data_IF_793474253415
#
_entry.id   IF_793474253415
#
_cell.length_a   1.000
_cell.length_b   1.000
_cell.length_c   1.000
_cell.angle_alpha   90.00
_cell.angle_beta   90.00
_cell.angle_gamma   90.00
#
_symmetry.space_group_name_H-M   'P 1'
#
loop_
_entity.id
_entity.type
_entity.pdbx_description
1 polymer ?
#
# COMPACT_ATOMS: atom_id res chain seq x y z
N UNK A 1 38.93 -25.79 11.92
CA UNK A 1 38.30 -25.71 10.76
C UNK A 1 37.46 -24.69 10.77
N UNK A 2 37.65 -23.33 10.61
CA UNK A 2 36.27 -22.33 10.79
C UNK A 2 35.66 -22.45 9.58
N UNK A 3 34.41 -22.64 9.15
CA UNK A 3 33.62 -22.12 8.09
C UNK A 3 33.66 -20.23 8.28
N UNK A 4 34.25 -19.60 7.40
CA UNK A 4 33.76 -18.14 7.29
C UNK A 4 32.33 -17.81 6.49
N UNK A 5 31.93 -17.05 7.69
CA UNK A 5 30.60 -16.34 7.19
C UNK A 5 31.05 -16.19 5.47
N UNK A 6 29.89 -16.11 4.70
CA UNK A 6 30.10 -16.08 3.54
C UNK A 6 29.35 -14.35 3.04
N UNK A 7 28.58 -13.28 4.23
CA UNK A 7 27.85 -12.42 3.97
C UNK A 7 28.39 -11.12 4.58
N UNK A 8 30.00 -11.44 4.88
CA UNK A 8 30.44 -10.09 5.29
C UNK A 8 31.13 -9.00 3.85
N UNK A 9 30.63 -8.79 3.22
CA UNK A 9 31.06 -7.73 2.13
C UNK A 9 29.94 -6.57 2.61
N UNK A 10 30.58 -5.85 3.23
CA UNK A 10 30.35 -4.53 3.17
C UNK A 10 30.93 -3.70 2.01
N UNK A 11 30.04 -3.42 1.25
CA UNK A 11 30.52 -2.59 0.14
C UNK A 11 29.84 -1.03 0.90
N UNK A 12 31.03 -0.17 1.04
CA UNK A 12 30.78 0.97 1.94
C UNK A 12 29.83 1.96 0.24
N UNK A 13 28.70 1.90 0.48
CA UNK A 13 28.03 2.93 -0.48
C UNK A 13 27.71 3.99 0.38
N UNK A 14 28.96 5.41 -0.08
CA UNK A 14 28.41 6.69 0.43
C UNK A 14 26.96 7.15 -0.41
N UNK A 15 26.12 6.84 0.98
CA UNK A 15 25.01 7.45 0.45
C UNK A 15 24.29 8.32 1.87
N UNK A 16 24.39 9.61 1.39
CA UNK A 16 23.63 10.26 2.45
C UNK A 16 22.47 9.56 3.55
N UNK A 17 22.66 9.92 4.64
CA UNK A 17 22.07 9.51 5.74
C UNK A 17 20.29 9.89 5.68
N UNK A 18 19.10 9.79 4.56
CA UNK A 18 17.95 10.06 4.67
C UNK A 18 17.81 9.76 6.50
N UNK A 19 17.64 10.36 7.04
CA UNK A 19 16.53 10.46 8.07
C UNK A 19 15.44 10.27 8.11
N UNK A 20 15.35 8.85 8.58
CA UNK A 20 14.06 8.66 8.42
C UNK A 20 12.81 9.53 9.61
N UNK A 21 11.95 10.06 9.24
CA UNK A 21 10.87 10.71 10.43
C UNK A 21 11.06 9.66 11.65
N UNK A 22 11.37 10.72 12.47
CA UNK A 22 11.34 9.87 14.36
C UNK A 22 10.25 9.19 14.81
N UNK A 23 10.13 7.84 14.51
CA UNK A 23 9.72 6.65 14.84
C UNK A 23 8.41 7.36 16.44
N UNK A 24 8.32 8.34 16.51
CA UNK A 24 7.88 8.59 17.45
C UNK A 24 6.75 10.27 17.42
N UNK A 25 6.33 10.06 16.54
CA UNK A 25 5.23 11.14 16.57
C UNK A 25 3.47 10.60 16.84
N UNK A 26 2.84 10.90 17.94
CA UNK A 26 1.75 10.82 18.20
C UNK A 26 0.64 10.59 17.00
N UNK A 27 0.01 9.45 17.31
CA UNK A 27 -0.64 9.46 15.69
C UNK A 27 -1.81 10.57 16.61
N UNK A 28 -2.35 11.24 15.46
CA UNK A 28 -3.29 12.39 15.77
C UNK A 28 -4.70 11.54 15.81
N UNK A 29 -5.03 10.83 16.32
CA UNK A 29 -6.31 9.65 16.55
C UNK A 29 -6.88 10.09 18.08
N UNK A 30 -8.01 11.17 17.64
CA UNK A 30 -8.79 11.21 19.35
C UNK A 30 -9.37 9.78 19.89
N UNK A 31 -10.26 9.43 20.85
CA UNK A 31 -10.81 8.51 20.74
C UNK A 31 -11.74 8.83 20.48
N UNK A 32 -12.14 7.56 19.99
CA UNK A 32 -13.74 7.67 19.11
C UNK A 32 -13.42 8.00 18.00
N UNK A 33 -12.52 8.16 17.31
CA UNK A 33 -12.40 8.38 15.59
C UNK A 33 -12.62 6.62 15.10
N UNK A 34 -13.36 7.15 14.44
CA UNK A 34 -14.15 5.69 13.44
C UNK A 34 -12.56 4.87 12.75
N UNK A 35 -11.45 5.93 12.25
CA UNK A 35 -10.45 5.34 11.73
C UNK A 35 -9.77 4.52 12.59
N UNK A 36 -9.98 4.40 14.03
CA UNK A 36 -9.39 3.91 15.17
C UNK A 36 -10.42 2.21 15.51
N UNK A 37 -11.30 2.21 14.59
CA UNK A 37 -12.28 1.08 15.02
C UNK A 37 -11.70 -0.02 13.42
N UNK A 38 -11.75 0.49 12.42
CA UNK A 38 -11.48 0.11 11.56
C UNK A 38 -10.03 -0.80 11.37
N UNK A 39 -8.85 -0.23 12.17
CA UNK A 39 -7.62 -0.78 12.52
C UNK A 39 -7.35 -1.55 13.54
N UNK A 40 -8.56 -1.82 14.47
CA UNK A 40 -8.32 -2.36 15.97
C UNK A 40 -7.79 -3.62 16.31
N UNK A 41 -8.26 -4.68 14.83
CA UNK A 41 -7.08 -5.86 14.95
C UNK A 41 -6.08 -6.21 14.81
N UNK A 42 -6.09 -5.07 13.53
CA UNK A 42 -4.22 -4.62 13.60
C UNK A 42 -3.12 -4.51 14.47
N UNK A 43 -3.92 -3.25 15.37
CA UNK A 43 -2.99 -3.10 16.90
C UNK A 43 -2.84 -4.54 17.64
N UNK A 44 -3.86 -5.49 17.86
CA UNK A 44 -3.65 -6.57 18.27
C UNK A 44 -2.73 -7.66 17.99
N UNK A 45 -1.81 -7.28 16.59
CA UNK A 45 -0.58 -7.97 15.96
C UNK A 45 0.05 -7.39 16.71
N UNK A 46 1.09 -8.85 17.10
CA UNK A 46 2.82 -8.17 17.80
C UNK A 46 3.62 -7.71 16.70
N UNK A 47 4.06 -6.74 17.13
CA UNK A 47 4.57 -5.92 16.50
C UNK A 47 4.43 -4.83 15.05
N UNK A 48 2.90 -4.14 15.55
CA UNK A 48 2.16 -3.41 14.71
C UNK A 48 1.35 -2.55 15.77
N UNK A 49 0.50 -2.72 16.25
CA UNK A 49 0.08 -1.97 17.65
C UNK A 49 -0.13 -0.49 17.11
N UNK A 50 -0.15 0.63 17.94
CA UNK A 50 -1.17 1.73 17.17
C UNK A 50 0.16 2.48 16.54
N UNK A 51 1.24 2.10 17.63
CA UNK A 51 2.60 2.85 16.54
C UNK A 51 2.75 2.04 14.98
N UNK A 52 3.20 1.20 15.09
CA UNK A 52 2.48 0.53 13.53
C UNK A 52 1.77 0.49 12.55
N UNK A 53 0.49 0.55 12.82
CA UNK A 53 -0.52 1.65 12.56
C UNK A 53 -0.22 2.89 11.85
N UNK A 54 0.56 4.06 12.67
CA UNK A 54 0.93 4.93 12.27
C UNK A 54 1.57 4.97 11.41
N UNK A 55 2.90 4.39 11.47
CA UNK A 55 3.94 4.20 10.12
C UNK A 55 3.04 3.66 8.64
N UNK A 56 2.14 2.56 9.02
CA UNK A 56 1.61 2.12 7.60
C UNK A 56 0.81 3.76 7.22
N UNK A 57 -0.16 4.83 8.00
CA UNK A 57 -1.04 5.80 7.98
C UNK A 57 0.26 6.60 7.20
N UNK A 58 1.53 6.73 7.39
CA UNK A 58 2.41 7.60 6.97
C UNK A 58 3.49 7.65 5.99
N UNK A 59 3.20 5.94 5.12
CA UNK A 59 3.93 5.13 4.62
C UNK A 59 3.40 5.51 3.03
N UNK A 60 4.09 5.32 1.72
CA UNK A 60 3.57 5.91 0.69
C UNK A 60 4.19 4.46 -0.37
N UNK A 61 3.30 3.87 -1.06
CA UNK A 61 3.56 3.02 -1.71
C UNK A 61 3.34 3.06 -3.26
N UNK A 62 4.37 2.50 -4.25
CA UNK A 62 4.11 2.97 -5.48
C UNK A 62 3.97 1.48 -5.98
N UNK A 63 2.58 0.97 -6.59
CA UNK A 63 2.49 -0.32 -7.04
C UNK A 63 2.11 -0.05 -8.52
N UNK A 64 3.29 -1.07 -9.79
CA UNK A 64 3.52 -1.26 -10.91
C UNK A 64 2.83 -2.06 -11.05
N UNK A 65 1.50 -2.28 -12.00
CA UNK A 65 0.58 -3.21 -12.36
C UNK A 65 -0.64 -3.22 -11.54
N UNK A 66 -1.88 -2.77 -12.30
CA UNK A 66 -2.94 -3.00 -11.49
C UNK A 66 -3.70 -4.31 -12.01
N UNK A 67 -3.10 -5.10 -12.35
CA UNK A 67 -3.40 -6.63 -13.32
C UNK A 67 -3.88 -8.02 -12.32
N UNK A 68 -3.53 -9.04 -12.35
CA UNK A 68 -3.88 -9.99 -11.59
C UNK A 68 -3.47 -10.30 -10.25
N UNK A 69 -1.93 -9.78 -10.25
CA UNK A 69 -1.05 -9.72 -9.08
C UNK A 69 -0.96 -8.26 -8.24
N UNK A 70 -1.42 -7.36 -8.63
CA UNK A 70 -1.83 -5.84 -8.77
C UNK A 70 -2.94 -5.67 -7.59
N UNK A 71 -3.92 -6.59 -8.06
CA UNK A 71 -4.94 -6.29 -7.43
C UNK A 71 -5.68 -6.63 -6.17
N UNK A 72 -5.09 -7.85 -5.54
CA UNK A 72 -4.82 -8.11 -4.29
C UNK A 72 -3.83 -6.96 -3.68
N UNK A 73 -3.04 -7.42 -4.18
CA UNK A 73 -1.75 -6.13 -3.81
C UNK A 73 -2.61 -4.89 -3.04
N UNK A 74 -3.08 -4.00 -4.15
CA UNK A 74 -3.38 -2.99 -4.03
C UNK A 74 -4.87 -2.90 -2.83
N UNK A 75 -6.10 -4.01 -2.72
CA UNK A 75 -6.48 -3.99 -2.04
C UNK A 75 -6.04 -4.56 -0.95
N UNK A 76 -5.29 -5.10 -0.29
CA UNK A 76 -4.70 -5.41 0.94
C UNK A 76 -4.27 -4.22 1.48
N UNK A 77 -3.03 -3.54 0.99
CA UNK A 77 -2.32 -2.36 1.17
C UNK A 77 -3.26 -1.11 1.31
N UNK A 78 -4.70 -0.97 0.62
CA UNK A 78 -5.55 -0.07 0.72
C UNK A 78 -6.42 -0.42 2.09
N UNK A 79 -6.35 -1.61 2.77
CA UNK A 79 -7.20 -2.24 3.91
C UNK A 79 -6.31 -1.85 5.34
N UNK A 80 -5.15 -2.46 4.64
CA UNK A 80 -4.31 -1.85 6.00
C UNK A 80 -4.05 -0.36 6.16
N UNK A 81 -4.42 0.31 5.88
CA UNK A 81 -4.25 1.71 5.75
C UNK A 81 -2.95 2.56 5.43
N UNK A 82 -2.31 2.33 4.13
CA UNK A 82 -1.18 2.86 3.56
C UNK A 82 -2.00 4.38 3.49
N UNK A 83 -1.00 5.43 3.94
CA UNK A 83 -1.52 6.69 3.67
C UNK A 83 -1.39 7.50 1.89
N UNK A 84 -0.53 6.85 1.35
CA UNK A 84 -0.72 7.01 -0.29
C UNK A 84 -0.21 6.19 -1.14
N UNK A 85 -0.59 5.33 -2.11
CA UNK A 85 -0.64 4.79 -2.82
C UNK A 85 -0.54 5.44 -4.56
N UNK A 86 0.50 5.53 -5.31
CA UNK A 86 0.54 5.33 -6.45
C UNK A 86 0.16 3.51 -7.21
N UNK A 87 -0.44 4.44 -8.22
CA UNK A 87 -1.04 3.30 -9.43
C UNK A 87 -0.38 3.33 -10.39
N UNK A 88 0.56 2.41 -10.99
CA UNK A 88 1.00 2.52 -12.19
C UNK A 88 0.58 1.37 -12.95
N UNK A 89 -0.30 1.92 -14.16
CA UNK A 89 -0.05 0.71 -15.22
C UNK A 89 -1.23 1.55 -16.18
N UNK A 90 -0.47 1.21 -17.63
CA UNK A 90 -0.80 2.12 -18.91
C UNK A 90 -2.09 1.32 -19.65
N UNK A 91 -2.71 0.26 -19.25
CA UNK A 91 -3.93 -0.54 -19.56
C UNK A 91 -4.83 -0.56 -19.41
N UNK A 92 -5.92 -0.87 -19.93
CA UNK A 92 -7.43 -0.90 -19.93
C UNK A 92 -7.92 -1.76 -19.67
N UNK A 93 -8.98 -2.03 -18.67
CA UNK A 93 -10.17 -3.16 -17.88
C UNK A 93 -10.58 -3.54 -19.27
N UNK A 94 -10.53 -4.87 -19.73
CA UNK A 94 -11.04 -5.92 -20.52
C UNK A 94 -11.81 -7.12 -19.65
N UNK A 95 -12.59 -7.59 -20.72
CA UNK A 95 -13.48 -8.15 -20.07
C UNK A 95 -13.01 -10.01 -19.93
N UNK A 96 -11.64 -10.31 -20.45
CA UNK A 96 -10.65 -11.02 -20.44
C UNK A 96 -9.57 -11.45 -18.75
N UNK A 97 -9.64 -10.14 -18.42
CA UNK A 97 -9.04 -9.39 -17.42
C UNK A 97 -10.20 -10.25 -16.18
N UNK A 98 -11.48 -10.21 -16.12
CA UNK A 98 -11.91 -10.01 -15.07
C UNK A 98 -12.19 -11.28 -13.81
N UNK A 99 -11.70 -12.68 -14.90
CA UNK A 99 -11.55 -13.94 -13.88
C UNK A 99 -10.35 -13.92 -12.99
N UNK A 100 -9.42 -12.89 -13.18
CA UNK A 100 -8.02 -12.84 -12.21
C UNK A 100 -8.14 -11.65 -11.41
N UNK A 101 -8.59 -10.32 -12.12
CA UNK A 101 -8.25 -8.95 -11.91
C UNK A 101 -9.08 -8.50 -11.00
N UNK A 102 -9.49 -9.14 -9.84
CA UNK A 102 -10.65 -8.87 -8.81
C UNK A 102 -11.25 -7.48 -8.55
N UNK A 103 -10.07 -6.55 -8.68
CA UNK A 103 -10.04 -5.12 -8.55
C UNK A 103 -10.89 -4.41 -9.49
N UNK A 104 -11.28 -4.90 -10.67
CA UNK A 104 -11.65 -4.44 -11.77
C UNK A 104 -13.50 -5.27 -11.72
N UNK A 105 -14.30 -4.45 -12.11
CA UNK A 105 -15.86 -5.32 -12.63
C UNK A 105 -16.09 -5.08 -13.99
N UNK A 106 -17.21 -5.61 -14.57
CA UNK A 106 -17.54 -5.48 -15.65
C UNK A 106 -18.02 -4.09 -15.95
N UNK A 107 -18.44 -3.26 -15.36
CA UNK A 107 -18.92 -1.84 -15.28
C UNK A 107 -18.05 -0.97 -15.65
N UNK A 108 -16.38 -1.73 -15.52
CA UNK A 108 -15.64 -0.59 -15.89
C UNK A 108 -14.44 -1.11 -17.21
N UNK A 109 -15.71 -1.95 -17.77
CA UNK A 109 -14.59 -2.26 -19.48
C UNK A 109 -14.45 -1.08 -20.37
N UNK A 110 -13.17 -1.29 -20.73
CA UNK A 110 -13.09 0.10 -21.43
C UNK A 110 -12.32 1.52 -20.45
N UNK A 111 -12.15 1.49 -19.29
CA UNK A 111 -11.88 2.39 -18.58
C UNK A 111 -10.36 2.18 -18.48
N UNK A 112 -9.32 3.15 -17.97
CA UNK A 112 -7.77 2.93 -17.81
C UNK A 112 -7.72 1.78 -16.46
N UNK A 113 -7.12 1.35 -16.32
CA UNK A 113 -7.10 0.47 -14.96
C UNK A 113 -6.03 1.38 -13.96
N UNK A 114 -5.92 1.92 -13.62
CA UNK A 114 -5.98 3.15 -12.35
C UNK A 114 -7.10 4.01 -12.03
N UNK A 115 -7.70 4.34 -13.19
CA UNK A 115 -9.27 4.85 -12.70
C UNK A 115 -9.97 3.79 -12.36
N UNK A 116 -10.37 2.90 -12.57
CA UNK A 116 -11.06 1.76 -12.19
C UNK A 116 -10.59 1.39 -10.74
N UNK A 117 -9.30 1.11 -10.63
CA UNK A 117 -8.76 1.15 -9.54
C UNK A 117 -8.79 1.83 -8.25
N UNK A 118 -8.67 3.40 -8.20
CA UNK A 118 -9.09 4.42 -7.79
C UNK A 118 -10.50 4.51 -7.14
N UNK A 119 -11.35 4.20 -7.98
CA UNK A 119 -12.89 4.32 -7.79
C UNK A 119 -13.21 2.63 -6.91
N UNK A 120 -12.61 1.78 -6.89
CA UNK A 120 -12.96 0.73 -6.21
C UNK A 120 -12.28 1.04 -4.62
N UNK A 121 -10.98 1.64 -4.75
CA UNK A 121 -10.25 1.28 -3.71
C UNK A 121 -10.65 2.35 -2.91
N UNK A 122 -11.00 3.99 -3.14
CA UNK A 122 -11.66 4.97 -2.47
C UNK A 122 -13.13 4.27 -1.72
N UNK A 123 -13.64 3.30 -2.00
CA UNK A 123 -15.02 2.76 -1.53
C UNK A 123 -14.70 1.68 -0.38
N UNK A 124 -13.25 1.11 -0.56
CA UNK A 124 -12.91 0.43 0.65
C UNK A 124 -12.35 1.25 1.43
N UNK A 125 -11.31 2.02 1.68
CA UNK A 125 -10.60 2.79 2.55
C UNK A 125 -10.74 4.17 2.50
N UNK A 126 -11.39 5.24 2.25
CA UNK A 126 -11.44 6.96 2.02
C UNK A 126 -10.52 7.64 2.28
N UNK A 127 -9.61 7.08 3.60
CA UNK A 127 -8.57 8.14 4.22
C UNK A 127 -7.25 7.68 3.55
N UNK A 128 -7.12 6.81 2.68
CA UNK A 128 -5.98 6.59 1.76
C UNK A 128 -6.25 7.86 0.29
N UNK A 129 -5.44 8.19 0.32
CA UNK A 129 -4.67 9.00 -0.87
C UNK A 129 -4.11 8.15 -2.03
N UNK A 130 -4.86 8.06 -3.43
CA UNK A 130 -4.61 7.60 -4.81
C UNK A 130 -3.79 8.49 -5.29
N UNK A 131 -2.51 8.39 -5.57
CA UNK A 131 -2.03 8.78 -7.24
C UNK A 131 -2.01 7.60 -8.20
N UNK A 132 -2.42 8.31 -9.20
CA UNK A 132 -2.63 7.22 -10.62
C UNK A 132 -1.20 8.01 -11.89
N UNK A 133 -0.81 6.97 -12.15
CA UNK A 133 0.59 7.04 -13.19
C UNK A 133 -0.03 5.99 -14.27
N UNK A 134 -0.84 6.65 -15.32
CA UNK A 134 -0.93 6.28 -16.63
C UNK A 134 0.00 6.92 -17.72
N UNK A 135 0.39 6.71 -18.61
CA UNK A 135 0.59 7.35 -19.94
C UNK A 135 -0.76 8.51 -20.34
#
# INVERSE_FOLDING_TARGET
MTIGDPYSRQSAVSGRSVALPLINQPVPYEAGDPALERFRRNWLVSGIGEAGQARLAASRVLVVGAGGLGSPVLLYLTAAGIGTIGICDSDVVEVSNLQRQLLHGEGDVGDPKPDSAVRHLSGLNSSVRFERYGH
#
